data_IF_965632262835
#
_entry.id   IF_965632262835
#
_cell.length_a   1.000
_cell.length_b   1.000
_cell.length_c   1.000
_cell.angle_alpha   90.00
_cell.angle_beta   90.00
_cell.angle_gamma   90.00
#
_symmetry.space_group_name_H-M   'P 1'
#
loop_
_entity.id
_entity.type
_entity.pdbx_description
1 polymer ?
#
# COMPACT_ATOMS: atom_id res chain seq x y z
N UNK A 1 24.82 -11.15 -35.45
CA UNK A 1 25.10 -12.58 -34.67
C UNK A 1 24.91 -11.92 -32.72
N UNK A 2 25.75 -10.85 -32.79
CA UNK A 2 25.57 -10.47 -31.28
C UNK A 2 24.56 -10.00 -30.44
N UNK A 3 23.66 -9.07 -31.52
CA UNK A 3 22.24 -8.86 -31.09
C UNK A 3 21.52 -9.64 -29.79
N UNK A 4 21.34 -11.03 -30.88
CA UNK A 4 20.47 -12.08 -30.90
C UNK A 4 20.62 -12.71 -29.52
N UNK A 5 21.53 -13.43 -28.96
CA UNK A 5 22.57 -13.81 -27.86
C UNK A 5 22.05 -12.86 -26.65
N UNK A 6 21.77 -11.79 -26.64
CA UNK A 6 21.79 -10.72 -25.88
C UNK A 6 20.39 -10.26 -25.77
N UNK A 7 19.37 -10.71 -26.38
CA UNK A 7 18.25 -10.37 -25.85
C UNK A 7 17.58 -11.98 -25.55
N UNK A 8 18.12 -12.94 -26.11
CA UNK A 8 18.13 -14.29 -25.51
C UNK A 8 18.11 -14.06 -23.74
N UNK A 9 19.40 -13.96 -23.93
CA UNK A 9 19.68 -13.81 -21.83
C UNK A 9 19.06 -12.81 -21.47
N UNK A 10 18.49 -11.66 -21.54
CA UNK A 10 17.36 -10.97 -21.45
C UNK A 10 16.13 -11.80 -21.39
N UNK A 11 15.42 -12.22 -22.32
CA UNK A 11 14.17 -12.64 -21.57
C UNK A 11 14.45 -14.00 -20.82
N UNK A 12 15.38 -14.88 -20.83
CA UNK A 12 15.66 -15.75 -19.54
C UNK A 12 15.37 -15.00 -17.98
N UNK A 13 16.49 -14.22 -18.25
CA UNK A 13 16.26 -13.53 -16.86
C UNK A 13 14.86 -12.58 -16.60
N UNK A 14 14.22 -12.40 -17.16
CA UNK A 14 12.43 -11.52 -17.56
C UNK A 14 12.21 -12.66 -16.82
N UNK A 15 12.03 -14.22 -17.49
CA UNK A 15 11.44 -15.40 -17.15
C UNK A 15 11.46 -15.39 -15.75
N UNK A 16 12.54 -15.54 -15.42
CA UNK A 16 13.36 -16.39 -14.04
C UNK A 16 12.80 -15.02 -12.99
N UNK A 17 12.89 -13.83 -13.57
CA UNK A 17 11.95 -12.86 -12.80
C UNK A 17 10.91 -13.11 -12.52
N UNK A 18 9.83 -13.36 -13.75
CA UNK A 18 8.44 -13.19 -13.70
C UNK A 18 8.18 -14.47 -12.74
N UNK A 19 8.87 -15.52 -13.06
CA UNK A 19 8.53 -16.71 -12.09
C UNK A 19 8.41 -16.44 -10.63
N UNK A 20 9.68 -15.95 -9.94
CA UNK A 20 9.95 -15.40 -8.09
C UNK A 20 8.66 -14.03 -8.24
N UNK A 21 8.77 -13.32 -8.95
CA UNK A 21 7.36 -12.49 -8.53
C UNK A 21 5.90 -13.29 -8.69
N UNK A 22 5.93 -14.32 -9.28
CA UNK A 22 4.39 -14.73 -9.34
C UNK A 22 4.43 -15.94 -8.14
N UNK A 23 5.71 -16.74 -7.67
CA UNK A 23 5.57 -17.51 -7.08
C UNK A 23 4.96 -17.15 -5.22
N UNK A 24 5.05 -16.34 -5.03
CA UNK A 24 3.97 -15.95 -3.72
C UNK A 24 2.75 -15.81 -3.60
N UNK A 25 2.30 -15.15 -5.04
CA UNK A 25 1.23 -15.79 -5.25
C UNK A 25 0.42 -16.99 -5.36
N UNK A 26 1.29 -17.81 -5.97
CA UNK A 26 0.60 -19.16 -5.93
C UNK A 26 0.48 -19.65 -4.79
N UNK A 27 1.48 -19.55 -3.89
CA UNK A 27 1.88 -20.17 -2.36
C UNK A 27 0.42 -19.76 -1.52
N UNK A 28 0.23 -18.53 -1.82
CA UNK A 28 -0.61 -18.51 -1.26
C UNK A 28 -2.32 -18.76 -1.15
N UNK A 29 -2.44 -19.14 -3.26
CA UNK A 29 -3.44 -20.06 -3.31
C UNK A 29 -3.34 -21.33 -2.83
N UNK A 30 -2.29 -21.77 -3.07
CA UNK A 30 -1.86 -23.46 -2.31
C UNK A 30 -1.90 -23.36 -1.23
N UNK A 31 -1.54 -22.75 -0.18
CA UNK A 31 -2.16 -22.62 1.29
C UNK A 31 -3.17 -22.47 1.81
N UNK A 32 -3.99 -21.69 0.98
CA UNK A 32 -5.46 -21.46 1.77
C UNK A 32 -6.08 -22.57 1.38
N UNK A 33 -5.53 -23.43 0.47
CA UNK A 33 -6.40 -24.96 -0.16
C UNK A 33 -5.76 -26.44 0.59
N UNK A 34 -4.70 -25.74 1.75
CA UNK A 34 -4.10 -26.81 2.32
C UNK A 34 -4.63 -26.77 3.89
N UNK A 35 -4.38 -27.78 4.72
CA UNK A 35 -4.32 -27.35 6.19
C UNK A 35 -2.87 -26.83 6.53
N UNK A 36 -2.74 -26.72 7.82
CA UNK A 36 -1.66 -26.13 8.63
C UNK A 36 -0.58 -26.82 8.87
N UNK A 37 -0.84 -28.28 8.85
CA UNK A 37 0.52 -29.17 8.77
C UNK A 37 1.22 -29.55 7.62
N UNK A 38 0.57 -29.38 6.39
CA UNK A 38 1.14 -29.26 4.95
C UNK A 38 1.21 -28.06 4.49
N UNK A 39 0.65 -26.70 5.09
CA UNK A 39 1.61 -25.48 4.48
C UNK A 39 2.94 -25.49 5.49
N UNK A 40 3.19 -26.07 6.77
CA UNK A 40 4.82 -26.19 7.79
C UNK A 40 5.36 -26.81 6.95
N UNK A 41 4.61 -27.84 6.22
CA UNK A 41 5.74 -29.15 5.67
C UNK A 41 6.37 -28.38 3.90
N UNK A 42 5.56 -27.45 4.04
CA UNK A 42 6.05 -26.78 2.61
C UNK A 42 5.35 -27.14 1.08
N UNK A 43 4.45 -27.63 1.48
CA UNK A 43 3.58 -28.66 0.81
C UNK A 43 2.88 -27.45 -0.77
N UNK A 44 3.41 -27.91 -2.16
CA UNK A 44 3.44 -26.65 -2.94
C UNK A 44 1.98 -27.44 -4.12
N UNK A 45 1.56 -28.08 -4.18
CA UNK A 45 0.10 -28.37 -4.62
C UNK A 45 -1.24 -28.11 -3.98
N UNK A 46 -1.95 -27.91 -4.32
CA UNK A 46 -3.45 -27.97 -3.82
C UNK A 46 -3.79 -28.63 -3.14
N UNK A 47 -4.64 -28.32 -2.21
CA UNK A 47 -5.60 -29.50 -1.52
C UNK A 47 -7.09 -28.92 -1.29
N UNK A 48 -7.86 -29.66 -0.76
CA UNK A 48 -9.24 -29.27 -1.01
C UNK A 48 -9.70 -28.66 0.29
N UNK A 49 -8.93 -28.27 1.34
CA UNK A 49 -9.45 -27.51 2.64
C UNK A 49 -10.41 -26.36 2.42
N UNK A 50 -10.21 -25.54 1.26
CA UNK A 50 -10.68 -24.34 1.17
C UNK A 50 -11.49 -23.73 1.99
N UNK A 51 -12.86 -24.55 1.80
CA UNK A 51 -13.84 -24.15 1.98
C UNK A 51 -13.63 -24.43 4.36
N UNK A 52 -13.09 -25.12 4.48
CA UNK A 52 -12.86 -25.20 5.95
C UNK A 52 -12.33 -24.23 6.62
N UNK A 53 -10.72 -23.97 6.05
CA UNK A 53 -9.91 -22.85 6.12
C UNK A 53 -11.10 -21.25 6.30
N UNK A 54 -11.76 -21.58 5.57
CA UNK A 54 -12.66 -20.39 4.83
C UNK A 54 -13.96 -20.31 6.40
N UNK A 55 -14.73 -21.16 6.87
CA UNK A 55 -15.26 -21.60 7.32
C UNK A 55 -14.74 -21.00 8.88
N UNK A 56 -13.30 -21.61 9.35
CA UNK A 56 -12.78 -21.46 10.72
C UNK A 56 -12.59 -19.85 10.49
N UNK A 57 -11.94 -19.27 9.76
CA UNK A 57 -11.64 -17.77 9.34
C UNK A 57 -13.02 -16.69 9.78
N UNK A 58 -14.27 -17.19 9.60
CA UNK A 58 -15.30 -16.95 9.65
C UNK A 58 -15.38 -17.06 11.29
N UNK A 59 -15.51 -18.28 11.22
CA UNK A 59 -15.53 -18.10 13.33
C UNK A 59 -14.67 -17.73 14.12
N UNK A 60 -13.13 -17.29 13.94
CA UNK A 60 -12.24 -16.40 14.76
C UNK A 60 -12.75 -14.76 14.24
N UNK A 61 -13.23 -14.84 13.31
CA UNK A 61 -12.65 -13.50 12.70
C UNK A 61 -14.06 -13.02 12.21
N UNK A 62 -14.64 -11.92 12.66
CA UNK A 62 -15.93 -11.34 11.78
C UNK A 62 -15.45 -10.16 10.60
N UNK A 63 -15.16 -11.15 9.44
CA UNK A 63 -14.46 -10.62 7.89
C UNK A 63 -15.01 -10.01 7.31
N UNK A 64 -16.48 -10.17 7.39
CA UNK A 64 -17.39 -9.40 7.01
C UNK A 64 -17.31 -7.77 7.59
N UNK A 65 -17.30 -7.60 8.88
CA UNK A 65 -17.21 -6.43 9.67
C UNK A 65 -15.64 -5.67 9.11
N UNK A 66 -14.65 -6.83 9.18
CA UNK A 66 -13.01 -5.89 8.45
C UNK A 66 -13.01 -5.83 6.87
N UNK A 67 -14.03 -6.84 6.39
CA UNK A 67 -13.75 -5.59 4.82
C UNK A 67 -14.83 -4.63 4.93
N UNK A 68 -15.91 -4.27 5.73
CA UNK A 68 -16.88 -3.19 5.38
C UNK A 68 -15.67 -2.14 5.65
N UNK A 69 -15.02 -1.82 7.20
CA UNK A 69 -14.42 -1.07 7.05
C UNK A 69 -13.28 -0.82 6.33
N UNK A 70 -12.50 -1.61 6.01
CA UNK A 70 -11.40 -1.69 4.81
C UNK A 70 -12.30 -0.56 3.87
N UNK A 71 -13.27 -0.64 3.23
CA UNK A 71 -13.91 -0.31 2.42
C UNK A 71 -14.54 1.10 2.59
N UNK A 72 -15.10 1.34 3.87
CA UNK A 72 -15.19 2.52 4.29
C UNK A 72 -14.08 3.73 4.70
N UNK A 73 -12.88 2.95 5.32
CA UNK A 73 -11.94 3.90 5.58
C UNK A 73 -10.61 4.07 4.25
N UNK A 74 -11.04 3.35 3.22
CA UNK A 74 -10.51 3.52 1.77
C UNK A 74 -11.31 4.44 0.85
N UNK A 75 -12.44 4.31 1.09
CA UNK A 75 -13.12 4.84 0.28
C UNK A 75 -13.65 6.63 0.87
N UNK A 76 -13.55 7.00 2.35
CA UNK A 76 -13.42 8.41 2.83
C UNK A 76 -12.53 8.83 2.56
N UNK A 77 -11.12 8.42 2.90
CA UNK A 77 -9.90 8.73 2.72
C UNK A 77 -9.15 8.91 1.19
N UNK A 78 -9.45 8.46 0.21
CA UNK A 78 -9.27 8.52 -0.98
C UNK A 78 -10.32 9.73 -1.50
N UNK A 79 -11.89 9.98 -1.58
CA UNK A 79 -12.21 11.16 -1.20
C UNK A 79 -11.65 12.20 -0.68
N UNK A 80 -11.28 12.33 0.52
CA UNK A 80 -11.15 13.49 1.04
C UNK A 80 -9.34 13.96 0.83
N UNK A 81 -8.09 12.68 0.16
CA UNK A 81 -7.43 12.90 -0.47
C UNK A 81 -7.25 13.70 -1.60
N UNK A 82 -7.90 13.25 -2.18
CA UNK A 82 -8.59 13.90 -3.62
C UNK A 82 -9.02 15.09 -3.89
N UNK A 83 -9.64 15.88 -2.98
CA UNK A 83 -10.43 16.80 -2.56
C UNK A 83 -9.20 17.63 -2.37
N UNK A 84 -8.76 17.39 -1.11
CA UNK A 84 -7.40 18.18 -0.27
C UNK A 84 -6.27 18.46 -1.24
N UNK A 85 -5.52 17.22 -2.22
CA UNK A 85 -4.58 17.77 -2.64
C UNK A 85 -4.77 18.19 -4.00
N UNK A 86 -5.77 18.18 -4.70
CA UNK A 86 -6.63 18.77 -5.84
C UNK A 86 -6.79 20.16 -5.51
N UNK A 87 -6.98 20.99 -4.71
CA UNK A 87 -6.85 22.36 -4.02
C UNK A 87 -5.73 22.70 -3.95
N UNK A 88 -5.68 22.00 -3.47
CA UNK A 88 -3.47 22.64 -2.81
C UNK A 88 -2.39 22.77 -4.17
N UNK A 89 -3.00 21.31 -5.01
CA UNK A 89 -2.41 21.48 -6.39
C UNK A 89 -2.51 22.54 -6.99
N UNK A 90 -4.04 22.95 -7.11
CA UNK A 90 -4.63 24.02 -8.07
C UNK A 90 -3.85 25.64 -7.22
N UNK A 91 -4.08 25.36 -6.12
CA UNK A 91 -3.37 26.81 -4.89
C UNK A 91 -1.83 26.43 -5.47
N UNK A 92 -0.89 25.88 -5.71
CA UNK A 92 0.47 26.01 -6.17
C UNK A 92 0.74 25.84 -7.43
N UNK A 93 0.04 25.91 -8.45
CA UNK A 93 -0.49 25.97 -9.72
C UNK A 93 -0.63 27.46 -10.11
N UNK A 94 -1.64 27.97 -9.71
CA UNK A 94 -2.45 29.20 -10.47
C UNK A 94 -1.88 30.26 -9.68
N UNK A 95 -1.37 30.32 -8.11
CA UNK A 95 -0.62 31.28 -7.62
C UNK A 95 0.79 31.16 -7.22
N UNK A 96 1.37 31.70 -8.50
CA UNK A 96 3.31 31.92 -8.02
C UNK A 96 3.13 33.14 -7.12
N UNK A 97 4.41 32.24 -6.29
CA UNK A 97 4.73 33.68 -5.41
C UNK A 97 6.48 32.64 -4.78
N UNK A 98 6.97 33.33 -4.56
CA UNK A 98 8.06 32.98 -4.07
C UNK A 98 7.87 32.28 -2.42
N UNK A 99 7.03 32.58 -1.63
CA UNK A 99 6.69 31.55 -1.01
C UNK A 99 6.35 30.40 -0.61
N UNK A 100 5.46 29.96 -1.69
CA UNK A 100 4.82 29.07 -2.67
C UNK A 100 5.97 27.95 -3.05
N UNK A 101 6.85 28.23 -3.78
CA UNK A 101 7.94 27.82 -4.35
C UNK A 101 8.47 27.31 -3.40
N UNK A 102 8.88 27.93 -2.09
CA UNK A 102 9.62 27.81 -0.91
C UNK A 102 8.99 26.55 0.03
N UNK A 103 7.81 26.60 -0.24
CA UNK A 103 6.81 25.25 0.26
C UNK A 103 6.84 24.45 -0.07
N UNK A 104 6.26 24.39 -1.65
CA UNK A 104 6.90 23.38 -2.41
C UNK A 104 8.10 22.70 -2.35
N UNK A 105 8.98 23.34 -2.22
CA UNK A 105 10.14 22.43 -2.10
C UNK A 105 10.35 21.75 -0.50
N UNK A 106 10.09 22.60 0.22
CA UNK A 106 9.83 22.20 1.63
C UNK A 106 9.25 20.65 1.93
N UNK A 107 8.14 21.19 1.27
CA UNK A 107 7.37 19.42 0.93
C UNK A 107 8.17 18.29 0.10
N UNK A 108 8.42 18.52 -1.09
CA UNK A 108 9.79 17.71 -1.35
C UNK A 108 10.33 17.01 -0.99
N UNK A 109 11.22 17.94 0.18
CA UNK A 109 12.46 17.16 1.09
C UNK A 109 11.87 16.64 1.77
N UNK A 110 10.29 16.80 2.40
CA UNK A 110 9.73 16.33 3.30
C UNK A 110 9.19 14.66 2.96
N UNK A 111 9.20 14.16 1.26
CA UNK A 111 9.35 13.37 0.54
C UNK A 111 10.66 12.09 0.99
N UNK A 112 11.44 12.78 1.13
CA UNK A 112 13.32 12.45 1.60
C UNK A 112 13.02 11.17 2.37
N UNK A 113 12.36 11.92 3.47
CA UNK A 113 12.47 10.93 4.82
C UNK A 113 11.65 9.40 4.47
N UNK A 114 11.99 8.59 5.17
CA UNK A 114 11.90 7.18 4.70
C UNK A 114 10.75 7.06 5.66
N UNK A 115 9.44 6.71 5.01
CA UNK A 115 7.98 6.42 5.76
C UNK A 115 8.39 5.50 6.90
N UNK A 116 9.27 4.46 7.10
CA UNK A 116 9.47 3.51 7.99
C UNK A 116 10.59 4.15 9.32
N UNK A 117 10.99 5.42 9.17
CA UNK A 117 11.54 6.30 10.14
C UNK A 117 10.28 7.01 10.78
N UNK A 118 9.07 7.22 10.42
CA UNK A 118 8.13 7.94 10.87
C UNK A 118 7.11 7.53 11.25
N UNK A 119 7.26 6.06 11.63
CA UNK A 119 6.80 5.29 12.18
C UNK A 119 6.14 5.34 13.87
N UNK A 120 7.42 5.31 14.13
CA UNK A 120 7.24 5.25 15.98
C UNK A 120 7.18 6.61 16.20
N UNK A 121 7.36 7.67 15.82
CA UNK A 121 7.34 8.95 16.11
C UNK A 121 5.87 9.57 16.24
N UNK A 122 5.29 8.74 14.52
CA UNK A 122 3.79 8.80 15.04
C UNK A 122 2.88 7.84 15.81
N UNK A 123 3.31 6.85 15.91
CA UNK A 123 2.32 6.44 17.21
C UNK A 123 2.64 6.96 18.35
N UNK A 124 3.86 7.08 19.13
CA UNK A 124 3.81 8.26 19.83
C UNK A 124 2.98 9.16 20.08
N UNK A 125 2.83 10.02 19.09
CA UNK A 125 2.14 11.27 18.78
C UNK A 125 0.81 10.72 18.81
N UNK A 126 0.07 10.14 18.54
CA UNK A 126 -1.40 9.66 18.57
C UNK A 126 -1.66 9.00 19.75
N UNK A 127 -0.89 7.84 20.22
CA UNK A 127 -0.73 7.27 21.73
C UNK A 127 -0.93 8.74 22.72
N UNK A 128 -0.15 9.61 22.65
CA UNK A 128 -0.41 10.48 23.42
C UNK A 128 -1.39 11.40 23.70
N UNK A 129 -2.32 11.54 22.23
CA UNK A 129 -3.30 12.26 22.20
C UNK A 129 -4.47 11.70 21.98
N UNK A 130 -4.22 10.37 22.79
CA UNK A 130 -5.14 9.34 23.15
C UNK A 130 -6.12 8.69 21.38
N UNK A 131 -5.72 9.06 20.41
CA UNK A 131 -6.25 8.85 19.22
C UNK A 131 -5.61 7.30 18.32
N UNK A 132 -4.71 6.52 19.22
CA UNK A 132 -4.05 5.50 18.57
C UNK A 132 -5.02 4.66 18.18
N UNK A 133 -6.14 4.31 18.62
CA UNK A 133 -7.16 3.02 18.22
C UNK A 133 -8.33 3.92 17.49
N UNK A 134 -8.51 4.82 16.80
CA UNK A 134 -9.34 5.55 16.21
C UNK A 134 -8.64 5.62 15.06
N UNK A 135 -10.08 6.30 13.52
CA UNK A 135 -9.59 5.73 12.53
C UNK A 135 -9.35 7.43 12.02
N UNK A 136 -9.13 8.20 12.82
CA UNK A 136 -8.26 9.60 12.63
C UNK A 136 -6.90 9.20 13.00
N UNK A 137 -6.83 8.16 13.60
CA UNK A 137 -4.81 7.55 13.26
C UNK A 137 -4.65 7.04 12.36
N UNK A 138 -5.71 6.82 11.37
CA UNK A 138 -5.34 6.22 10.15
C UNK A 138 -5.36 6.76 8.89
N UNK A 139 -6.48 8.04 8.92
CA UNK A 139 -6.89 8.80 7.93
C UNK A 139 -5.88 9.83 7.79
N UNK A 140 -5.79 10.62 9.18
CA UNK A 140 -4.94 12.07 8.96
C UNK A 140 -3.84 12.27 8.68
N UNK A 141 -2.61 11.28 8.83
CA UNK A 141 -1.59 11.14 8.06
C UNK A 141 -1.13 10.76 6.98
N UNK A 142 -2.14 10.46 6.69
CA UNK A 142 -2.17 10.00 4.84
C UNK A 142 -2.88 10.90 3.67
N UNK A 143 -4.10 12.03 4.13
CA UNK A 143 -4.79 12.97 3.81
C UNK A 143 -4.19 13.61 2.86
N UNK A 144 -3.12 13.59 3.20
CA UNK A 144 -2.36 15.04 2.34
C UNK A 144 -0.43 14.61 2.61
N UNK A 145 -0.65 14.13 1.27
CA UNK A 145 0.97 13.39 0.73
C UNK A 145 1.14 14.67 -0.07
N UNK A 146 2.19 15.09 -0.12
CA UNK A 146 3.22 15.80 -1.09
C UNK A 146 3.27 15.29 -2.46
N UNK A 147 3.22 13.70 -2.55
CA UNK A 147 3.04 13.07 -3.57
C UNK A 147 2.32 13.28 -4.50
N UNK A 148 1.12 13.46 -3.73
CA UNK A 148 -0.82 13.88 -4.22
C UNK A 148 -0.78 15.12 -5.21
N UNK A 149 -0.44 16.37 -3.79
CA UNK A 149 -0.32 17.59 -4.31
C UNK A 149 0.60 18.00 -5.13
N UNK A 150 2.13 17.26 -5.67
CA UNK A 150 2.77 17.48 -6.84
C UNK A 150 1.99 16.54 -7.78
N UNK A 151 1.28 15.96 -8.04
CA UNK A 151 0.83 15.25 -9.38
C UNK A 151 -0.47 15.89 -9.87
N UNK A 152 -1.37 16.50 -8.51
CA UNK A 152 -2.09 17.63 -8.83
C UNK A 152 -1.76 18.92 -9.38
N UNK A 153 -0.26 19.47 -9.32
CA UNK A 153 -0.27 20.74 -9.55
C UNK A 153 0.19 20.17 -11.62
N UNK A 154 0.77 19.22 -11.29
CA UNK A 154 1.16 18.59 -12.63
C UNK A 154 0.58 18.59 -13.79
N UNK A 155 -1.15 18.47 -13.42
CA UNK A 155 -2.33 17.89 -14.33
C UNK A 155 -2.85 19.04 -15.01
#
# INVERSE_FOLDING_TARGET
>A
MKGKFKNVGIHIILIIASFISVFPLYWMIAAATNNSTDVLGGKLSLGTNFIQNLMKLTEMQNVSRAFCNSLFYSTILSVLSLFICSIAGYGFEIYHDKAKDTLMNILLLAMMVPFAATLIPLFKLFSGMGLSSTWIAYVLPTISTPFLIMLFRQS
#
